data_IF_588455446238
#
_entry.id   IF_588455446238
#
_cell.length_a   1.000
_cell.length_b   1.000
_cell.length_c   1.000
_cell.angle_alpha   90.00
_cell.angle_beta   90.00
_cell.angle_gamma   90.00
#
_symmetry.space_group_name_H-M   'P 1'
#
loop_
_entity.id
_entity.type
_entity.pdbx_description
1 polymer ?
#
# COMPACT_ATOMS: atom_id res chain seq x y z
N UNK A 1 -26.34 -15.31 -6.53
CA UNK A 1 -26.18 -13.96 -5.71
C UNK A 1 -27.46 -13.25 -6.08
N UNK A 2 -28.38 -13.18 -5.00
CA UNK A 2 -29.70 -12.91 -4.84
C UNK A 2 -30.17 -12.34 -3.58
N UNK A 3 -30.62 -11.00 -3.06
CA UNK A 3 -31.02 -9.97 -2.46
C UNK A 3 -30.04 -9.69 -1.03
N UNK A 4 -29.29 -8.85 -1.40
CA UNK A 4 -28.86 -7.48 -0.56
C UNK A 4 -28.63 -6.41 -0.85
N UNK A 5 -30.10 -6.22 -1.49
CA UNK A 5 -30.65 -4.72 -1.75
C UNK A 5 -31.96 -4.61 -1.22
N UNK A 6 -32.21 -5.28 -0.32
CA UNK A 6 -33.80 -4.89 0.15
C UNK A 6 -33.86 -4.66 1.73
N UNK A 7 -33.21 -3.83 2.25
CA UNK A 7 -33.92 -3.64 3.77
C UNK A 7 -33.13 -1.92 4.47
N UNK A 8 -32.81 -0.85 3.42
CA UNK A 8 -32.83 0.44 3.77
C UNK A 8 -33.97 1.28 3.18
N UNK A 9 -35.24 0.76 4.08
CA UNK A 9 -36.52 1.51 3.69
C UNK A 9 -37.49 0.91 4.67
N UNK A 10 -37.18 1.72 6.23
CA UNK A 10 -38.36 2.00 7.28
C UNK A 10 -37.56 2.58 8.55
N UNK A 11 -37.69 3.87 8.11
CA UNK A 11 -37.19 4.34 9.39
C UNK A 11 -37.32 6.58 8.65
N UNK A 12 -38.62 6.54 8.25
CA UNK A 12 -38.77 8.04 8.27
C UNK A 12 -39.07 8.68 9.62
N UNK A 13 -38.07 9.42 10.26
CA UNK A 13 -38.68 10.08 11.44
C UNK A 13 -38.83 11.65 11.16
N UNK A 14 -40.09 12.15 11.58
CA UNK A 14 -40.89 13.72 11.31
C UNK A 14 -39.65 14.63 11.24
N UNK A 15 -39.35 14.57 10.31
CA UNK A 15 -38.27 16.23 10.78
C UNK A 15 -39.26 17.20 11.12
N UNK A 16 -38.67 17.73 12.47
CA UNK A 16 -39.03 18.88 13.25
C UNK A 16 -38.93 20.20 12.72
N UNK A 17 -40.18 20.78 12.08
CA UNK A 17 -40.19 22.03 11.49
C UNK A 17 -39.17 23.06 12.38
N UNK A 18 -38.01 23.63 12.16
CA UNK A 18 -37.38 24.24 12.43
C UNK A 18 -37.68 25.99 12.46
N UNK A 19 -37.86 26.79 13.91
CA UNK A 19 -38.33 27.74 13.85
C UNK A 19 -37.49 29.04 13.00
N UNK A 20 -38.22 29.90 12.71
CA UNK A 20 -37.21 31.11 11.90
C UNK A 20 -36.56 31.66 13.03
N UNK A 21 -35.38 32.33 12.84
CA UNK A 21 -34.78 33.51 13.31
C UNK A 21 -35.27 34.38 14.05
N UNK A 22 -35.08 34.73 15.12
CA UNK A 22 -35.83 36.13 15.90
C UNK A 22 -34.71 36.91 15.57
N UNK A 23 -34.99 38.19 14.92
CA UNK A 23 -34.44 38.78 14.28
C UNK A 23 -34.78 40.36 15.67
N UNK A 24 -33.81 40.28 16.59
CA UNK A 24 -34.55 41.38 17.02
C UNK A 24 -33.12 42.80 17.12
N UNK A 25 -33.63 43.87 16.99
CA UNK A 25 -32.86 44.93 17.28
C UNK A 25 -31.72 45.19 17.85
N UNK A 26 -29.85 45.52 17.70
CA UNK A 26 -29.19 45.61 18.76
C UNK A 26 -29.61 46.30 19.70
N UNK A 27 -29.35 46.38 20.43
CA UNK A 27 -29.11 47.36 21.62
C UNK A 27 -27.89 48.37 21.84
N UNK A 28 -27.70 49.94 21.14
CA UNK A 28 -26.53 50.54 21.33
C UNK A 28 -26.03 50.60 22.18
N UNK A 29 -24.76 49.82 22.10
CA UNK A 29 -23.13 50.51 23.19
C UNK A 29 -22.75 51.54 23.81
N UNK A 30 -22.50 51.88 25.07
CA UNK A 30 -21.82 52.67 25.10
C UNK A 30 -20.72 53.30 24.25
N UNK A 31 -20.69 54.51 23.52
CA UNK A 31 -19.42 55.40 23.01
C UNK A 31 -18.45 55.30 24.29
N UNK A 32 -17.15 54.86 23.82
CA UNK A 32 -15.90 54.92 25.33
C UNK A 32 -15.18 56.55 25.47
N UNK A 33 -15.53 56.36 26.40
CA UNK A 33 -15.04 58.08 26.86
C UNK A 33 -13.55 57.65 27.01
N UNK A 34 -12.68 58.99 26.58
CA UNK A 34 -11.70 59.50 26.85
C UNK A 34 -11.36 59.23 28.30
N UNK A 35 -10.03 58.57 29.05
CA UNK A 35 -9.65 58.58 30.15
C UNK A 35 -8.19 58.12 30.17
N UNK A 36 -7.07 58.63 30.00
CA UNK A 36 -5.53 58.08 30.18
C UNK A 36 -5.79 57.54 31.27
N UNK A 37 -4.20 57.29 31.23
CA UNK A 37 -2.73 57.00 32.55
C UNK A 37 -3.19 55.89 33.27
N UNK A 38 -1.76 54.90 33.04
CA UNK A 38 -1.37 54.18 33.91
C UNK A 38 -0.94 52.76 33.93
N UNK A 39 -0.73 52.21 32.29
CA UNK A 39 -0.76 50.53 32.30
C UNK A 39 0.69 50.58 33.11
N UNK A 40 0.90 49.35 34.10
CA UNK A 40 2.34 48.84 34.25
C UNK A 40 2.54 48.12 33.08
N UNK A 41 3.78 48.85 32.38
CA UNK A 41 4.62 48.15 31.61
C UNK A 41 5.01 46.71 32.28
N UNK A 42 4.21 45.72 32.57
CA UNK A 42 4.97 44.28 32.53
C UNK A 42 5.27 43.75 31.01
N UNK A 43 6.55 44.38 31.13
CA UNK A 43 7.06 42.98 29.75
C UNK A 43 6.65 41.76 30.16
N UNK A 44 5.76 41.36 29.04
CA UNK A 44 5.42 40.01 28.54
C UNK A 44 6.83 39.55 28.46
N UNK A 45 7.16 38.40 29.46
CA UNK A 45 8.77 37.83 28.68
C UNK A 45 7.95 36.91 27.63
N UNK A 46 8.77 37.05 26.28
CA UNK A 46 8.30 35.71 25.89
C UNK A 46 8.45 34.42 26.17
N UNK A 47 8.61 34.09 27.13
CA UNK A 47 8.89 32.61 27.73
C UNK A 47 7.75 32.12 28.26
N UNK A 48 6.98 32.30 28.69
CA UNK A 48 6.17 32.10 29.80
C UNK A 48 5.05 31.21 28.38
N UNK A 49 5.08 31.23 27.20
CA UNK A 49 4.51 30.48 26.30
C UNK A 49 4.84 28.78 26.12
N UNK A 50 4.42 28.07 27.27
CA UNK A 50 5.00 26.71 27.13
C UNK A 50 4.20 26.02 25.77
N UNK A 51 5.29 25.40 25.21
CA UNK A 51 4.99 25.12 23.67
C UNK A 51 3.48 24.27 24.42
N UNK A 52 2.94 24.31 23.64
CA UNK A 52 1.45 23.56 23.82
C UNK A 52 1.85 22.14 23.17
N UNK A 53 2.07 21.39 23.79
CA UNK A 53 2.41 20.01 23.51
C UNK A 53 1.08 19.26 23.52
N UNK A 54 0.55 19.33 21.91
CA UNK A 54 -0.12 18.49 21.71
C UNK A 54 0.15 17.11 21.92
N UNK A 55 -1.21 16.08 22.45
CA UNK A 55 -0.69 14.62 23.20
C UNK A 55 -0.24 14.02 22.17
N UNK A 56 1.25 13.66 21.81
CA UNK A 56 1.44 12.48 20.90
C UNK A 56 0.66 11.23 21.01
N UNK A 57 -0.36 10.76 20.39
CA UNK A 57 -0.86 9.32 20.44
C UNK A 57 0.50 8.55 20.40
N UNK A 58 0.82 8.46 21.03
CA UNK A 58 2.21 7.38 20.95
C UNK A 58 1.67 5.87 21.04
N UNK A 59 1.88 4.85 20.18
CA UNK A 59 1.24 3.75 20.34
C UNK A 59 1.80 2.86 21.49
N UNK A 60 0.87 1.87 22.29
CA UNK A 60 1.26 1.27 23.48
C UNK A 60 2.43 0.28 22.73
N UNK A 61 3.26 0.08 23.82
CA UNK A 61 4.32 -1.14 23.51
C UNK A 61 3.75 -2.56 23.01
N UNK A 62 2.15 -3.03 23.18
CA UNK A 62 1.40 -4.11 22.71
C UNK A 62 1.04 -3.73 21.58
N UNK A 63 0.63 -2.51 21.24
CA UNK A 63 0.22 -2.08 19.81
C UNK A 63 1.03 -2.32 18.97
N UNK A 64 2.41 -1.56 19.27
CA UNK A 64 3.85 -1.65 18.73
C UNK A 64 4.02 -2.90 18.26
N UNK A 65 3.84 -4.23 18.83
CA UNK A 65 4.09 -5.34 19.21
C UNK A 65 3.27 -5.93 17.73
N UNK A 66 2.17 -5.80 18.13
CA UNK A 66 1.09 -6.29 17.37
C UNK A 66 0.69 -6.00 15.69
N UNK A 67 1.20 -4.40 15.69
CA UNK A 67 1.45 -4.24 14.48
C UNK A 67 2.51 -5.00 13.55
N UNK A 68 4.14 -5.26 14.10
CA UNK A 68 4.96 -5.59 13.82
C UNK A 68 5.23 -7.15 13.20
N UNK A 69 3.69 -8.08 13.98
CA UNK A 69 3.59 -9.36 12.93
C UNK A 69 2.82 -9.63 12.59
N UNK A 70 1.56 -8.23 12.29
CA UNK A 70 0.89 -8.33 11.43
C UNK A 70 1.31 -7.87 10.34
N UNK A 71 2.44 -7.03 9.99
CA UNK A 71 3.48 -6.29 9.25
C UNK A 71 4.33 -7.43 8.30
N UNK A 72 5.11 -8.76 9.47
CA UNK A 72 5.37 -9.92 9.26
C UNK A 72 4.26 -11.01 8.57
N UNK A 73 3.26 -11.08 8.39
CA UNK A 73 2.20 -11.86 8.29
C UNK A 73 1.65 -11.20 6.72
N UNK A 74 1.68 -10.33 6.99
CA UNK A 74 0.92 -9.85 5.45
C UNK A 74 2.41 -9.99 4.63
N UNK A 75 3.50 -9.04 5.02
CA UNK A 75 4.58 -9.86 4.28
C UNK A 75 5.25 -10.83 3.49
N UNK A 76 4.80 -12.13 4.72
CA UNK A 76 4.72 -13.32 4.41
C UNK A 76 3.63 -14.38 3.58
N UNK A 77 2.36 -13.97 3.63
CA UNK A 77 1.52 -14.12 3.10
C UNK A 77 1.46 -13.24 1.17
N UNK A 78 1.86 -12.33 0.97
CA UNK A 78 2.48 -11.75 0.14
C UNK A 78 3.46 -12.27 -0.82
N UNK A 79 4.66 -12.72 0.03
CA UNK A 79 5.67 -13.52 -0.35
C UNK A 79 5.37 -15.06 -0.86
N UNK A 80 4.23 -14.91 -0.75
CA UNK A 80 3.51 -16.56 -0.81
C UNK A 80 2.61 -16.52 -1.78
N UNK A 81 2.15 -15.28 -1.92
CA UNK A 81 0.75 -15.06 -3.14
C UNK A 81 2.30 -15.21 -4.76
N UNK A 82 3.32 -14.48 -4.62
CA UNK A 82 4.42 -14.78 -5.74
C UNK A 82 5.26 -15.78 -5.41
N UNK A 83 5.29 -16.89 -4.79
CA UNK A 83 6.28 -17.91 -4.74
C UNK A 83 5.44 -19.15 -5.26
N UNK A 84 3.91 -18.73 -5.00
CA UNK A 84 2.82 -20.16 -5.42
C UNK A 84 2.65 -20.10 -6.90
N UNK A 85 3.06 -18.12 -7.24
CA UNK A 85 2.57 -18.05 -9.05
C UNK A 85 3.90 -18.51 -9.67
N UNK A 86 5.03 -18.77 -9.08
CA UNK A 86 6.04 -19.41 -9.81
C UNK A 86 5.90 -21.01 -9.72
N UNK A 87 5.31 -21.45 -8.44
CA UNK A 87 5.50 -22.81 -8.70
C UNK A 87 4.43 -23.46 -9.71
N UNK A 88 3.31 -22.53 -9.60
CA UNK A 88 1.92 -23.13 -10.65
C UNK A 88 2.75 -23.12 -11.66
N UNK A 89 3.25 -21.95 -12.46
CA UNK A 89 3.97 -21.71 -13.56
C UNK A 89 4.84 -22.75 -14.05
N UNK A 90 5.54 -22.79 -13.05
CA UNK A 90 7.14 -23.70 -13.32
C UNK A 90 6.79 -25.31 -13.71
N UNK A 91 5.56 -25.83 -12.98
CA UNK A 91 5.44 -27.00 -12.81
C UNK A 91 3.85 -27.25 -13.35
N UNK A 92 3.77 -26.68 -13.33
CA UNK A 92 1.69 -26.91 -14.03
C UNK A 92 1.18 -27.58 -13.17
N UNK A 93 0.96 -26.87 -12.23
CA UNK A 93 0.02 -27.35 -10.74
C UNK A 93 -1.32 -27.62 -11.63
N UNK A 94 -1.77 -27.16 -12.38
CA UNK A 94 -3.72 -27.17 -12.58
C UNK A 94 -4.21 -26.09 -11.70
N UNK A 95 -4.02 -25.22 -11.36
CA UNK A 95 -4.87 -24.36 -10.65
C UNK A 95 -4.93 -22.81 -12.05
N UNK A 96 -4.04 -22.16 -11.76
CA UNK A 96 -3.98 -20.89 -13.44
C UNK A 96 -3.16 -21.71 -14.75
N UNK A 97 -2.42 -22.49 -14.38
CA UNK A 97 -1.23 -23.72 -15.46
C UNK A 97 -1.70 -24.35 -15.37
N UNK A 98 -2.14 -25.44 -16.67
CA UNK A 98 -2.39 -26.58 -16.81
C UNK A 98 -0.72 -27.06 -17.18
N UNK A 99 -0.53 -28.54 -16.84
CA UNK A 99 1.01 -29.06 -17.07
C UNK A 99 1.83 -28.51 -18.05
N UNK A 100 0.90 -29.19 -19.77
CA UNK A 100 1.23 -29.21 -20.74
C UNK A 100 1.58 -26.70 -21.28
N UNK A 101 1.69 -26.30 -20.69
CA UNK A 101 1.35 -24.73 -20.58
C UNK A 101 2.50 -24.49 -19.52
N UNK A 102 3.15 -25.51 -18.54
CA UNK A 102 4.49 -25.01 -17.62
C UNK A 102 5.42 -24.78 -18.34
N UNK A 103 6.06 -23.83 -17.56
CA UNK A 103 7.37 -23.73 -18.12
C UNK A 103 8.27 -24.70 -17.84
N UNK A 104 8.60 -25.81 -17.22
CA UNK A 104 9.51 -26.51 -17.61
C UNK A 104 8.71 -27.68 -18.79
N UNK A 105 7.95 -27.64 -18.89
CA UNK A 105 7.44 -28.14 -20.34
C UNK A 105 7.35 -27.59 -21.68
N UNK A 106 7.90 -26.52 -21.37
CA UNK A 106 8.47 -25.40 -22.62
C UNK A 106 7.38 -24.33 -22.94
N UNK A 107 6.27 -24.56 -22.20
CA UNK A 107 5.62 -23.44 -22.37
C UNK A 107 5.89 -22.26 -21.77
N UNK A 108 5.22 -21.01 -21.79
CA UNK A 108 5.50 -19.84 -21.81
C UNK A 108 4.89 -19.24 -20.62
N UNK A 109 5.04 -18.50 -19.36
CA UNK A 109 4.85 -17.87 -18.45
C UNK A 109 4.11 -16.53 -18.17
N UNK A 110 4.72 -16.06 -19.46
CA UNK A 110 3.87 -14.33 -19.62
C UNK A 110 3.62 -14.18 -21.39
N UNK A 111 3.22 -15.47 -22.06
CA UNK A 111 2.62 -15.33 -23.48
C UNK A 111 1.08 -15.03 -23.39
N UNK A 112 0.49 -15.93 -22.81
CA UNK A 112 -0.95 -15.68 -22.62
C UNK A 112 -1.53 -14.15 -22.29
N UNK A 113 -1.02 -14.19 -20.75
CA UNK A 113 -1.28 -12.59 -19.99
C UNK A 113 -0.50 -11.30 -21.24
N UNK A 114 0.43 -11.58 -21.90
CA UNK A 114 0.72 -10.14 -22.44
C UNK A 114 0.72 -10.35 -24.09
N UNK A 115 0.24 -11.26 -24.49
CA UNK A 115 -1.04 -11.10 -25.91
C UNK A 115 -2.39 -10.94 -26.18
N UNK A 116 -2.83 -10.65 -24.61
CA UNK A 116 -4.15 -10.15 -24.53
C UNK A 116 -4.54 -8.97 -23.94
N UNK A 117 -2.91 -8.15 -23.98
CA UNK A 117 -2.75 -7.18 -23.19
C UNK A 117 -3.74 -6.19 -24.48
N UNK A 118 -4.16 -4.55 -23.91
CA UNK A 118 -5.08 -3.63 -24.66
C UNK A 118 -4.71 -2.90 -24.55
N UNK A 119 -5.54 -1.45 -24.94
CA UNK A 119 -5.44 0.03 -24.70
C UNK A 119 -4.12 0.29 -25.65
N UNK A 120 -3.59 1.12 -24.82
CA UNK A 120 -2.24 2.51 -25.14
C UNK A 120 -0.86 1.71 -25.37
N UNK A 121 -0.55 0.83 -24.78
CA UNK A 121 0.57 -0.15 -24.56
C UNK A 121 0.59 -1.38 -25.11
N UNK A 122 -0.53 -2.27 -25.85
CA UNK A 122 -0.37 -3.38 -26.16
C UNK A 122 0.67 -3.82 -27.05
N UNK A 123 0.90 -2.71 -28.04
CA UNK A 123 2.15 -3.38 -29.11
C UNK A 123 3.16 -3.65 -28.25
N UNK A 124 3.55 -2.80 -27.82
CA UNK A 124 4.86 -3.37 -26.45
C UNK A 124 4.68 -4.55 -26.05
N UNK A 125 3.82 -4.88 -25.05
CA UNK A 125 3.44 -5.98 -24.77
C UNK A 125 3.02 -7.20 -26.06
N UNK A 126 2.78 -7.25 -26.80
CA UNK A 126 2.46 -8.16 -27.73
C UNK A 126 3.91 -8.41 -28.27
N UNK A 127 4.63 -7.72 -28.55
CA UNK A 127 5.81 -7.41 -28.54
C UNK A 127 7.10 -8.42 -28.27
N UNK A 128 6.93 -8.57 -26.92
CA UNK A 128 7.71 -9.14 -25.97
C UNK A 128 7.03 -9.89 -25.63
N UNK A 129 5.52 -10.93 -25.37
CA UNK A 129 4.83 -11.68 -25.64
C UNK A 129 5.49 -13.23 -25.60
N UNK A 130 6.10 -14.18 -24.85
CA UNK A 130 6.30 -15.43 -24.96
C UNK A 130 7.81 -14.97 -25.75
N UNK A 131 8.47 -14.26 -25.21
CA UNK A 131 10.27 -14.47 -25.83
C UNK A 131 10.66 -14.81 -24.46
N UNK A 132 11.72 -15.49 -24.55
CA UNK A 132 12.61 -16.58 -23.71
C UNK A 132 13.09 -15.42 -22.45
N UNK A 133 13.15 -14.23 -23.12
CA UNK A 133 14.16 -13.13 -21.78
C UNK A 133 12.70 -12.82 -21.17
N UNK A 134 11.69 -12.52 -21.98
CA UNK A 134 10.53 -11.99 -20.66
C UNK A 134 10.22 -13.00 -19.82
N UNK A 135 10.26 -14.53 -20.32
CA UNK A 135 9.65 -15.35 -19.59
C UNK A 135 10.33 -15.43 -18.27
N UNK A 136 11.79 -15.62 -18.39
CA UNK A 136 12.87 -15.99 -17.82
C UNK A 136 12.90 -14.95 -16.75
N UNK A 137 13.10 -13.36 -17.11
CA UNK A 137 12.61 -12.05 -16.08
C UNK A 137 10.96 -12.02 -15.58
N UNK A 138 10.37 -12.60 -15.41
CA UNK A 138 8.99 -12.70 -15.47
C UNK A 138 9.24 -14.04 -14.17
N UNK A 139 9.86 -15.14 -14.56
CA UNK A 139 10.16 -15.97 -13.06
C UNK A 139 11.00 -15.79 -12.15
N UNK A 140 12.06 -15.15 -12.83
CA UNK A 140 13.00 -14.89 -11.74
C UNK A 140 12.29 -13.68 -10.97
N UNK A 141 12.15 -13.06 -11.62
CA UNK A 141 10.96 -11.73 -10.33
C UNK A 141 9.98 -12.21 -9.83
N UNK A 142 9.18 -13.67 -10.09
CA UNK A 142 8.54 -13.93 -9.25
C UNK A 142 8.98 -15.27 -7.93
N UNK A 143 10.34 -15.94 -8.23
CA UNK A 143 11.29 -16.62 -7.38
C UNK A 143 11.72 -15.46 -6.21
N UNK A 144 12.42 -14.91 -7.16
CA UNK A 144 13.14 -13.24 -6.02
C UNK A 144 12.63 -13.14 -5.41
N UNK A 145 11.44 -12.62 -5.44
CA UNK A 145 10.34 -11.65 -4.99
C UNK A 145 9.97 -12.76 -3.85
N UNK A 146 9.46 -13.41 -4.25
CA UNK A 146 8.71 -14.51 -3.11
C UNK A 146 9.47 -15.10 -2.19
N UNK A 147 11.13 -15.21 -2.70
CA UNK A 147 12.03 -16.23 -1.48
C UNK A 147 12.31 -14.59 -0.33
N UNK A 148 12.73 -13.64 -1.40
CA UNK A 148 13.10 -12.46 -0.57
C UNK A 148 11.83 -12.17 0.12
N UNK A 149 10.54 -12.25 0.38
CA UNK A 149 9.50 -11.35 0.62
C UNK A 149 9.55 -12.69 2.18
N UNK A 150 9.71 -13.46 1.96
CA UNK A 150 9.41 -15.32 2.71
C UNK A 150 10.53 -15.21 3.89
N UNK A 151 11.75 -14.85 3.34
CA UNK A 151 12.53 -15.05 4.09
C UNK A 151 12.91 -13.59 5.41
N UNK A 152 12.69 -12.51 4.55
CA UNK A 152 12.72 -11.02 4.72
C UNK A 152 13.71 -10.53 4.97
N UNK A 153 15.02 -10.53 3.42
CA UNK A 153 16.02 -9.89 3.08
C UNK A 153 15.70 -9.29 2.22
N UNK A 154 16.52 -8.25 1.53
CA UNK A 154 16.79 -7.72 0.70
C UNK A 154 15.58 -6.65 0.47
N UNK A 155 15.00 -6.38 1.39
CA UNK A 155 13.78 -5.93 1.41
C UNK A 155 13.07 -4.28 0.10
N UNK A 156 13.91 -4.05 0.56
CA UNK A 156 14.27 -3.14 -0.77
C UNK A 156 14.18 -3.11 -1.56
N UNK A 157 15.28 -4.22 -2.11
CA UNK A 157 15.18 -4.82 -3.74
C UNK A 157 13.77 -5.26 -4.33
N UNK A 158 13.30 -5.82 -3.36
CA UNK A 158 12.37 -7.05 -3.44
C UNK A 158 10.68 -6.29 -3.71
N UNK A 159 10.85 -5.06 -2.71
CA UNK A 159 9.68 -4.39 -2.91
C UNK A 159 10.02 -3.79 -4.36
N UNK A 160 10.76 -3.04 -4.30
CA UNK A 160 11.04 -2.21 -6.06
C UNK A 160 11.01 -3.06 -7.16
N UNK A 161 11.24 -4.23 -7.14
CA UNK A 161 11.31 -5.37 -7.92
C UNK A 161 9.61 -5.69 -8.51
N UNK A 162 9.33 -6.37 -6.92
CA UNK A 162 7.78 -6.37 -6.62
C UNK A 162 7.24 -5.30 -7.05
N UNK A 163 7.04 -4.46 -6.99
CA UNK A 163 5.99 -3.28 -7.38
C UNK A 163 6.19 -2.70 -8.83
N UNK A 164 7.07 -2.87 -9.42
CA UNK A 164 7.87 -2.75 -11.29
C UNK A 164 6.87 -3.94 -11.46
N UNK A 165 7.29 -5.16 -11.05
CA UNK A 165 6.31 -5.96 -11.54
C UNK A 165 4.88 -6.07 -11.82
N UNK A 166 4.49 -5.90 -10.53
CA UNK A 166 2.97 -5.50 -10.68
C UNK A 166 2.27 -4.51 -10.85
N UNK A 167 2.87 -3.09 -11.47
CA UNK A 167 2.51 -2.09 -12.13
C UNK A 167 2.80 -2.37 -13.52
N UNK A 168 3.70 -3.14 -14.18
CA UNK A 168 3.33 -3.50 -15.49
C UNK A 168 2.53 -4.73 -15.97
N UNK A 169 2.21 -5.69 -14.82
CA UNK A 169 1.10 -6.01 -15.35
C UNK A 169 -0.47 -5.51 -15.39
N UNK A 170 -0.47 -4.53 -14.59
CA UNK A 170 -1.70 -3.07 -14.35
C UNK A 170 -1.65 -2.54 -15.60
N UNK A 171 -0.56 -2.41 -16.05
CA UNK A 171 -0.87 -1.54 -17.59
C UNK A 171 -0.70 -1.99 -18.25
N UNK A 172 -0.41 -3.90 -18.35
CA UNK A 172 -1.00 -4.83 -19.69
C UNK A 172 -2.68 -5.01 -19.74
N UNK A 173 -3.24 -4.59 -18.58
CA UNK A 173 -4.85 -4.93 -18.29
C UNK A 173 -5.46 -3.54 -18.63
N UNK A 174 -5.10 -2.49 -19.47
CA UNK A 174 -5.79 -1.53 -19.88
C UNK A 174 -6.64 -1.72 -20.44
N UNK A 175 -8.06 -0.87 -20.66
CA UNK A 175 -8.65 -0.62 -19.39
C UNK A 175 -9.59 -1.50 -18.12
N UNK A 176 -9.18 -1.82 -17.04
CA UNK A 176 -9.41 -2.81 -16.32
C UNK A 176 -11.05 -2.70 -16.75
N UNK A 177 -11.47 -3.91 -16.27
CA UNK A 177 -12.94 -4.22 -16.55
C UNK A 177 -13.69 -3.80 -14.90
N UNK A 178 -12.77 -3.64 -13.69
CA UNK A 178 -13.62 -3.72 -12.73
C UNK A 178 -13.81 -2.14 -11.87
N UNK A 179 -12.36 -1.49 -12.38
CA UNK A 179 -12.37 -0.27 -11.70
C UNK A 179 -11.27 0.35 -12.73
N UNK A 180 -11.84 1.71 -13.40
CA UNK A 180 -11.45 2.60 -13.85
C UNK A 180 -9.54 3.02 -13.87
N UNK A 181 -9.11 2.72 -12.11
CA UNK A 181 -8.13 2.67 -12.02
C UNK A 181 -7.20 2.19 -10.98
N UNK A 182 -8.23 1.07 -9.95
CA UNK A 182 -7.35 0.28 -9.09
C UNK A 182 -7.75 -0.77 -9.06
N UNK A 183 -6.82 -1.38 -9.02
CA UNK A 183 -6.86 -3.25 -9.18
C UNK A 183 -6.00 -3.63 -7.97
N UNK A 184 -6.15 -5.12 -7.38
CA UNK A 184 -4.98 -5.53 -6.68
C UNK A 184 -3.88 -5.80 -6.70
N UNK A 185 -2.97 -4.67 -8.22
CA UNK A 185 -1.44 -5.04 -8.81
C UNK A 185 -1.09 -3.53 -8.19
N UNK A 186 -1.38 -2.66 -8.16
CA UNK A 186 -1.61 -1.37 -7.57
C UNK A 186 -1.50 -1.77 -6.03
N UNK A 187 -2.51 -2.49 -5.40
CA UNK A 187 -2.44 -2.30 -4.36
C UNK A 187 -1.68 -3.36 -3.59
N UNK A 188 -0.95 -4.41 -4.79
CA UNK A 188 -0.21 -5.17 -3.83
C UNK A 188 1.56 -4.27 -3.79
N UNK A 189 1.31 -3.33 -5.51
CA UNK A 189 2.80 -2.42 -5.35
C UNK A 189 2.82 -1.64 -3.99
N UNK A 190 1.88 -0.61 -3.71
CA UNK A 190 1.99 0.23 -2.46
C UNK A 190 2.21 -0.78 -1.09
N UNK A 191 2.09 -1.89 -1.13
CA UNK A 191 2.04 -2.73 0.06
C UNK A 191 3.42 -3.35 0.37
N UNK A 192 3.97 -3.31 -0.77
CA UNK A 192 5.11 -3.63 -0.92
C UNK A 192 6.28 -2.94 -0.37
N UNK A 193 5.98 -1.97 -0.99
CA UNK A 193 6.72 -0.57 -0.64
C UNK A 193 6.64 0.02 1.07
N UNK A 194 5.17 -0.19 1.54
CA UNK A 194 4.90 -0.51 3.04
C UNK A 194 5.39 -1.18 3.55
N UNK A 195 5.47 -2.38 3.35
CA UNK A 195 6.80 -3.34 4.13
C UNK A 195 7.93 -2.98 3.99
N UNK A 196 8.60 -2.47 2.70
CA UNK A 196 10.15 -2.45 3.11
C UNK A 196 10.18 -0.82 3.85
N UNK A 197 9.02 -0.11 4.03
CA UNK A 197 9.69 1.43 4.54
C UNK A 197 9.46 1.13 6.10
N UNK A 198 8.56 0.16 6.66
CA UNK A 198 8.19 -0.27 7.84
C UNK A 198 9.28 -1.45 8.19
N UNK A 199 10.15 -1.77 7.58
CA UNK A 199 11.09 -2.78 7.91
C UNK A 199 10.66 -4.14 8.35
N UNK A 200 9.75 -5.00 7.77
CA UNK A 200 8.88 -5.97 8.17
C UNK A 200 9.29 -6.89 7.62
N UNK A 201 10.79 -7.37 7.68
CA UNK A 201 12.21 -8.09 7.53
C UNK A 201 12.67 -8.43 8.44
N UNK A 202 12.26 -7.61 9.42
CA UNK A 202 13.26 -7.88 10.49
C UNK A 202 11.97 -8.71 11.87
N UNK A 203 11.21 -8.94 11.48
CA UNK A 203 10.07 -9.56 12.63
C UNK A 203 9.69 -11.01 11.24
N UNK A 204 9.66 -12.48 12.43
CA UNK A 204 9.55 -13.53 11.46
C UNK A 204 10.54 -13.46 10.21
N UNK A 205 11.32 -13.12 10.10
CA UNK A 205 12.50 -13.21 8.97
C UNK A 205 14.05 -12.74 9.50
N UNK A 206 14.52 -13.32 8.45
CA UNK A 206 16.05 -13.08 8.84
C UNK A 206 16.90 -11.74 8.58
N UNK A 207 16.29 -10.80 8.13
CA UNK A 207 16.18 -9.42 7.86
C UNK A 207 17.25 -8.63 8.72
N UNK A 208 17.27 -8.70 10.18
CA UNK A 208 18.32 -8.57 10.98
C UNK A 208 19.98 -9.21 11.03
N UNK A 209 19.80 -10.71 10.25
CA UNK A 209 20.84 -11.08 9.93
C UNK A 209 21.78 -10.66 8.88
N UNK A 210 20.64 -10.63 7.57
CA UNK A 210 20.82 -9.95 6.18
C UNK A 210 21.75 -8.57 6.55
N UNK A 211 20.68 -7.76 7.11
CA UNK A 211 21.79 -6.51 7.61
C UNK A 211 23.17 -6.51 7.84
N UNK A 212 23.26 -7.56 9.27
CA UNK A 212 24.60 -7.57 9.90
C UNK A 212 26.11 -8.01 8.81
N UNK A 213 25.52 -9.10 7.11
CA UNK A 213 26.42 -9.18 6.54
C UNK A 213 27.64 -7.65 6.12
N UNK A 214 28.55 -8.37 5.99
CA UNK A 214 29.84 -7.43 5.29
C UNK A 214 29.53 -6.53 3.95
N UNK A 215 28.33 -7.72 3.31
CA UNK A 215 28.16 -7.13 1.78
C UNK A 215 27.00 -5.78 2.00
N UNK A 216 25.83 -6.34 3.06
CA UNK A 216 24.71 -5.19 3.18
C UNK A 216 25.35 -4.23 3.97
N UNK A 217 26.22 -4.07 5.13
CA UNK A 217 27.01 -3.39 5.78
C UNK A 217 28.01 -1.85 4.62
N UNK A 218 28.34 -2.71 3.61
CA UNK A 218 28.67 -1.74 2.58
C UNK A 218 27.71 -1.29 2.09
N UNK A 219 26.96 -1.67 1.34
CA UNK A 219 25.87 -1.42 0.55
C UNK A 219 24.18 -1.40 1.29
N UNK A 220 23.99 -0.57 2.33
CA UNK A 220 22.78 -0.21 2.41
C UNK A 220 21.28 -0.46 2.04
N UNK A 221 21.41 -0.09 0.50
CA UNK A 221 20.61 -0.04 -0.33
C UNK A 221 20.31 -1.69 -0.54
N UNK A 222 21.28 -2.88 0.03
CA UNK A 222 20.58 -4.14 -0.34
C UNK A 222 19.85 -4.44 0.97
N UNK A 223 19.27 -3.86 2.54
CA UNK A 223 18.63 -4.10 3.26
C UNK A 223 17.16 -4.29 3.07
#
# INVERSE_FOLDING_TARGET
MVDIARNHRSTETPVGTLAPPLTGPMPAGPQPADAGHNAPTGRVRPEDRAPTRHPSIDPSPREATAARYLLAGIRIALGWVFLWAFLDKAFGLGFATPSERSWFNGGSPTNGFLSSAKGPFNGFYHNIAGTGIADALFMTALLGVGLALLLGIGMRIAAGAGALLTIMMWTAVLPPTTNPFMDDHLVYAAILIVLALLGAGNTLGLGRQWAATPLVQRAPWLK
#
